data_IF_664533896375
#
_entry.id   IF_664533896375
#
_cell.length_a   1.000
_cell.length_b   1.000
_cell.length_c   1.000
_cell.angle_alpha   90.00
_cell.angle_beta   90.00
_cell.angle_gamma   90.00
#
_symmetry.space_group_name_H-M   'P 1'
#
loop_
_entity.id
_entity.type
_entity.pdbx_description
1 polymer ?
#
# COMPACT_ATOMS: atom_id res chain seq x y z
N UNK A 1 17.46 -1.52 -3.30
CA UNK A 1 15.96 -1.29 -4.18
C UNK A 1 15.67 -2.58 -4.15
N UNK A 2 14.23 -2.56 -3.31
CA UNK A 2 13.49 -4.15 -2.84
C UNK A 2 12.69 -3.76 -4.19
N UNK A 3 12.06 -4.55 -4.80
CA UNK A 3 11.35 -4.75 -6.07
C UNK A 3 10.22 -5.94 -5.31
N UNK A 4 8.54 -5.27 -4.98
CA UNK A 4 7.37 -6.23 -4.24
C UNK A 4 6.39 -6.34 -5.52
N UNK A 5 5.64 -7.57 -5.30
CA UNK A 5 5.13 -8.08 -6.52
C UNK A 5 3.70 -8.36 -6.16
N UNK A 6 2.58 -7.45 -6.30
CA UNK A 6 1.31 -7.72 -5.70
C UNK A 6 0.67 -8.52 -6.51
N UNK A 7 0.04 -9.69 -6.31
CA UNK A 7 -0.72 -10.59 -7.24
C UNK A 7 -2.25 -10.64 -6.60
N UNK A 8 -3.10 -9.89 -7.67
CA UNK A 8 -4.76 -9.99 -7.50
C UNK A 8 -5.40 -11.15 -8.15
N UNK A 9 -5.61 -12.65 -7.06
CA UNK A 9 -6.30 -13.49 -8.01
C UNK A 9 -8.01 -13.12 -7.85
N UNK A 10 -8.81 -12.84 -8.71
CA UNK A 10 -9.69 -12.85 -9.70
C UNK A 10 -10.65 -14.13 -10.00
N UNK A 11 -11.79 -14.16 -9.56
CA UNK A 11 -12.20 -15.56 -10.11
C UNK A 11 -12.55 -15.61 -11.44
N UNK A 12 -11.50 -16.81 -12.16
CA UNK A 12 -11.90 -16.86 -13.60
C UNK A 12 -11.21 -16.12 -14.65
N UNK A 13 -11.18 -14.73 -14.77
CA UNK A 13 -10.64 -13.91 -15.52
C UNK A 13 -9.66 -12.87 -14.90
N UNK A 14 -8.53 -13.11 -15.61
CA UNK A 14 -7.36 -11.97 -15.43
C UNK A 14 -6.65 -11.18 -13.92
N UNK A 15 -6.10 -11.92 -12.74
CA UNK A 15 -5.19 -11.22 -12.33
C UNK A 15 -4.35 -10.07 -12.44
N UNK A 16 -5.03 -9.21 -12.08
CA UNK A 16 -4.10 -7.81 -12.12
C UNK A 16 -2.84 -7.92 -11.55
N UNK A 17 -1.62 -8.00 -11.83
CA UNK A 17 -0.02 -7.68 -11.53
C UNK A 17 0.63 -6.64 -11.09
N UNK A 18 0.29 -5.89 -10.45
CA UNK A 18 1.32 -4.38 -9.81
C UNK A 18 2.71 -4.79 -9.43
N UNK A 19 3.84 -4.66 -10.19
CA UNK A 19 5.55 -4.24 -9.77
C UNK A 19 5.84 -3.05 -9.25
N UNK A 20 5.80 -2.88 -7.97
CA UNK A 20 6.33 -1.40 -7.61
C UNK A 20 7.91 -1.60 -6.81
N UNK A 21 8.56 -0.96 -6.42
CA UNK A 21 10.00 -0.48 -6.05
C UNK A 21 10.14 0.52 -4.98
N UNK A 22 10.61 0.38 -3.86
CA UNK A 22 10.45 1.26 -2.91
C UNK A 22 11.99 1.56 -2.48
N UNK A 23 12.17 2.28 -1.41
CA UNK A 23 13.52 2.52 -0.69
C UNK A 23 13.57 2.09 0.69
N UNK A 24 14.40 0.51 0.86
CA UNK A 24 14.50 0.07 2.02
C UNK A 24 15.43 0.54 2.80
N UNK A 25 16.23 1.76 2.82
CA UNK A 25 16.43 2.46 4.12
C UNK A 25 15.30 3.03 4.63
N UNK A 26 14.30 3.35 3.93
CA UNK A 26 13.51 4.40 4.20
C UNK A 26 12.12 3.55 4.96
N UNK A 27 11.72 2.89 4.10
CA UNK A 27 10.08 1.82 4.07
C UNK A 27 10.57 0.35 4.03
N UNK A 28 9.67 -0.82 4.32
CA UNK A 28 9.69 -2.49 4.30
C UNK A 28 8.12 -1.86 4.14
N UNK A 29 7.96 -2.64 3.14
CA UNK A 29 6.36 -3.05 2.59
C UNK A 29 6.33 -4.65 2.67
N UNK A 30 5.34 -5.16 3.46
CA UNK A 30 5.19 -6.56 3.23
C UNK A 30 3.61 -6.66 2.78
N UNK A 31 3.30 -7.31 1.82
CA UNK A 31 1.91 -7.74 1.24
C UNK A 31 1.62 -9.04 1.93
N UNK A 32 0.22 -9.52 2.47
CA UNK A 32 -0.67 -10.31 1.95
C UNK A 32 -2.06 -10.49 1.25
N UNK A 33 -1.65 -11.22 0.32
CA UNK A 33 -3.27 -10.82 -0.20
C UNK A 33 -4.52 -11.89 -0.42
N UNK A 34 -5.50 -11.62 -0.24
CA UNK A 34 -6.54 -12.31 -0.08
C UNK A 34 -7.53 -12.36 -1.30
N UNK A 35 -8.87 -13.12 -1.15
CA UNK A 35 -9.65 -13.52 -1.91
C UNK A 35 -10.64 -11.78 -1.76
N UNK A 36 -10.66 -11.24 -0.70
CA UNK A 36 -11.49 -9.84 -0.92
C UNK A 36 -10.71 -8.74 -0.03
N UNK A 37 -9.44 -8.62 0.18
CA UNK A 37 -8.31 -7.69 0.67
C UNK A 37 -7.20 -8.11 0.41
N UNK A 38 -6.18 -6.62 0.73
CA UNK A 38 -4.94 -7.16 0.32
C UNK A 38 -4.41 -5.87 1.34
N UNK A 39 -3.62 -6.81 2.82
CA UNK A 39 -3.30 -6.05 3.97
C UNK A 39 -1.33 -6.18 3.65
N UNK A 40 -1.09 -4.39 4.04
CA UNK A 40 0.25 -4.54 3.77
C UNK A 40 0.88 -4.24 5.68
N UNK A 41 1.87 -4.69 5.26
CA UNK A 41 2.67 -4.28 6.88
C UNK A 41 3.44 -3.48 6.44
N UNK A 42 3.57 -1.97 7.09
CA UNK A 42 4.29 -1.40 6.55
C UNK A 42 5.46 -0.53 7.51
N UNK A 43 6.84 -0.86 7.64
CA UNK A 43 7.37 -0.86 8.82
C UNK A 43 8.92 0.45 8.25
N UNK A 44 8.10 1.52 8.62
CA UNK A 44 8.76 3.03 8.35
C UNK A 44 10.45 3.26 9.10
N UNK A 45 11.04 3.70 8.57
CA UNK A 45 12.70 3.36 9.23
C UNK A 45 12.62 4.89 9.49
N UNK A 46 12.30 6.17 8.74
CA UNK A 46 12.68 7.46 8.99
C UNK A 46 11.50 8.56 9.09
N UNK A 47 11.56 9.33 9.88
CA UNK A 47 10.62 10.15 9.92
C UNK A 47 9.89 11.21 8.66
N UNK A 48 11.18 11.29 7.97
CA UNK A 48 10.60 11.73 5.88
C UNK A 48 9.49 11.46 5.76
N UNK A 49 9.90 9.52 5.62
CA UNK A 49 8.83 8.73 5.04
C UNK A 49 7.83 8.09 6.06
N UNK A 50 7.29 8.96 7.43
CA UNK A 50 6.64 8.97 8.25
C UNK A 50 5.72 10.13 8.03
N UNK A 51 6.03 10.81 7.64
CA UNK A 51 5.19 12.01 7.30
C UNK A 51 4.46 11.70 5.61
N UNK A 52 5.02 11.39 5.18
CA UNK A 52 4.14 10.91 3.25
C UNK A 52 3.77 9.90 3.54
N UNK A 53 3.58 8.56 4.37
CA UNK A 53 2.60 7.49 4.62
C UNK A 53 1.41 8.11 5.44
N UNK A 54 2.06 8.88 6.31
CA UNK A 54 0.59 10.24 6.97
C UNK A 54 -0.10 10.80 5.79
N UNK A 55 0.08 11.74 4.89
CA UNK A 55 -0.31 12.03 3.56
C UNK A 55 -1.03 10.74 2.90
N UNK A 56 -0.36 9.92 2.76
CA UNK A 56 -1.16 8.55 2.13
C UNK A 56 -2.46 8.43 2.95
N UNK A 57 -2.52 8.23 4.19
CA UNK A 57 -3.65 7.84 5.38
C UNK A 57 -4.80 8.94 5.26
N UNK A 58 -4.56 10.51 5.17
CA UNK A 58 -4.85 11.62 4.93
C UNK A 58 -5.54 11.53 3.97
N UNK A 59 -5.45 11.60 2.85
CA UNK A 59 -6.00 10.98 1.35
C UNK A 59 -7.20 9.90 1.23
N UNK A 60 -7.10 9.04 2.25
CA UNK A 60 -8.13 8.38 2.23
C UNK A 60 -9.08 8.27 3.60
N UNK A 61 -8.99 9.36 4.68
CA UNK A 61 -9.88 9.18 5.47
C UNK A 61 -10.41 10.86 5.19
N UNK A 62 -9.61 11.41 3.97
CA UNK A 62 -10.65 12.33 3.52
C UNK A 62 -11.90 11.97 2.64
N UNK A 63 -11.72 10.88 2.06
CA UNK A 63 -12.44 10.32 1.10
C UNK A 63 -14.24 9.47 1.87
N UNK A 64 -15.36 9.85 1.08
CA UNK A 64 -16.75 9.76 1.83
C UNK A 64 -16.92 8.31 2.33
N UNK A 65 -16.23 7.27 1.65
CA UNK A 65 -16.03 5.79 1.63
C UNK A 65 -15.08 5.26 2.67
N UNK A 66 -14.85 5.21 3.82
CA UNK A 66 -13.72 5.04 5.04
C UNK A 66 -14.00 3.53 5.20
N UNK A 67 -14.43 2.54 4.09
CA UNK A 67 -13.93 1.00 4.53
C UNK A 67 -13.04 0.54 3.09
N UNK A 68 -12.90 1.34 2.64
CA UNK A 68 -12.38 0.76 1.15
C UNK A 68 -10.32 0.22 1.45
N UNK A 69 -10.46 1.81 2.36
CA UNK A 69 -8.71 1.72 2.93
C UNK A 69 -8.75 1.72 4.32
N UNK A 70 -8.00 0.97 5.64
CA UNK A 70 -8.08 0.89 6.51
C UNK A 70 -6.75 0.99 7.04
N UNK A 71 -6.39 2.21 7.97
CA UNK A 71 -5.20 2.44 8.29
C UNK A 71 -5.02 2.40 9.90
N UNK A 72 -4.47 1.26 10.35
CA UNK A 72 -4.01 0.82 11.60
C UNK A 72 -2.76 1.29 12.21
N UNK A 73 -2.15 2.54 13.11
CA UNK A 73 -1.28 2.13 13.79
C UNK A 73 -0.98 1.54 14.63
N UNK A 74 0.51 0.79 14.85
CA UNK A 74 0.95 -0.83 15.72
C UNK A 74 1.46 0.56 16.90
N UNK A 75 1.99 -0.19 17.99
CA UNK A 75 2.75 0.37 18.94
C UNK A 75 4.19 0.08 18.38
N UNK A 76 4.62 -0.46 17.49
CA UNK A 76 6.34 -0.20 17.47
C UNK A 76 6.39 0.87 16.28
N UNK A 77 5.34 1.55 15.87
CA UNK A 77 5.40 2.83 15.01
C UNK A 77 4.57 2.12 13.37
N UNK A 78 4.85 0.84 12.99
CA UNK A 78 4.67 0.31 12.21
C UNK A 78 3.11 0.86 11.95
N UNK A 79 2.95 0.65 10.77
CA UNK A 79 1.10 0.64 10.12
C UNK A 79 0.92 -0.85 9.32
N UNK A 80 -0.34 -1.19 9.76
CA UNK A 80 -0.74 -2.17 9.08
C UNK A 80 -2.24 -1.47 8.17
N UNK A 81 -1.98 -1.75 6.95
CA UNK A 81 -3.39 -1.26 5.88
C UNK A 81 -3.89 -2.11 5.11
N UNK A 82 -5.23 -2.27 5.29
CA UNK A 82 -6.23 -3.23 4.80
C UNK A 82 -6.64 -2.46 3.70
N UNK A 83 -6.54 -2.81 2.38
CA UNK A 83 -6.88 -2.52 1.11
C UNK A 83 -8.03 -3.25 0.28
N UNK A 84 -9.10 -2.86 -0.17
CA UNK A 84 -10.04 -3.52 -0.72
C UNK A 84 -9.81 -3.97 -2.10
N UNK A 85 -10.11 -5.22 -2.92
CA UNK A 85 -9.43 -5.52 -4.10
C UNK A 85 -9.26 -4.53 -5.29
N UNK A 86 -10.88 -3.89 -5.29
CA UNK A 86 -11.24 -2.43 -5.97
C UNK A 86 -10.39 -1.32 -5.93
N UNK A 87 -9.91 -1.13 -4.58
CA UNK A 87 -8.66 0.04 -4.22
C UNK A 87 -7.52 -0.57 -4.30
N UNK A 88 -7.04 -1.18 -4.48
CA UNK A 88 -5.65 -1.72 -4.49
C UNK A 88 -4.63 -0.62 -5.65
N UNK A 89 -5.47 -0.89 -6.96
CA UNK A 89 -4.71 0.25 -7.63
C UNK A 89 -4.85 2.16 -7.35
N UNK A 90 -5.74 2.40 -6.54
CA UNK A 90 -5.99 3.48 -6.05
C UNK A 90 -4.73 3.84 -4.97
N UNK A 91 -4.80 2.68 -4.06
CA UNK A 91 -3.63 3.18 -3.23
C UNK A 91 -2.26 2.94 -3.48
N UNK A 92 -1.91 2.11 -4.54
CA UNK A 92 -0.55 1.79 -4.96
C UNK A 92 -0.04 3.58 -5.48
N UNK A 93 -1.02 4.17 -6.40
CA UNK A 93 -0.81 5.40 -6.88
C UNK A 93 -0.84 6.70 -6.01
N UNK A 94 -1.46 6.42 -4.92
CA UNK A 94 -1.24 7.60 -3.86
C UNK A 94 -0.29 7.23 -3.24
N UNK A 95 0.20 6.15 -2.47
CA UNK A 95 1.67 5.64 -2.35
C UNK A 95 2.65 6.37 -3.29
N UNK A 96 2.48 6.17 -4.39
CA UNK A 96 3.63 6.71 -5.44
C UNK A 96 3.42 8.19 -5.45
N UNK A 97 2.38 8.90 -5.47
CA UNK A 97 2.38 9.91 -5.72
C UNK A 97 2.68 10.95 -3.87
N UNK A 98 2.82 10.33 -3.23
CA UNK A 98 3.10 10.59 -1.77
C UNK A 98 4.35 10.54 -1.90
N UNK A 99 5.34 9.70 -2.76
CA UNK A 99 7.07 9.43 -3.28
C UNK A 99 6.74 8.11 -1.86
N UNK A 100 6.07 7.64 -1.54
CA UNK A 100 6.14 6.12 -0.83
C UNK A 100 6.72 4.86 -1.16
N UNK A 101 6.13 5.19 -2.64
CA UNK A 101 6.65 4.32 -3.73
C UNK A 101 7.69 4.99 -4.56
N UNK A 102 8.72 4.45 -5.06
CA UNK A 102 9.80 5.31 -6.58
C UNK A 102 9.72 4.48 -7.55
N UNK A 103 8.73 3.18 -8.07
CA UNK A 103 7.99 3.57 -9.24
C UNK A 103 6.72 2.56 -9.02
N UNK A 104 5.81 2.28 -9.87
CA UNK A 104 4.62 1.03 -10.41
C UNK A 104 4.82 1.01 -12.13
N UNK A 105 4.57 -0.53 -12.12
CA UNK A 105 4.27 -1.35 -13.29
C UNK A 105 3.05 -2.10 -13.46
N UNK A 106 2.52 -1.97 -14.59
CA UNK A 106 1.53 -3.57 -14.85
C UNK A 106 2.62 -4.82 -15.49
N UNK A 107 1.86 -5.48 -14.55
CA UNK A 107 2.60 -6.74 -15.86
C UNK A 107 1.36 -6.83 -16.93
#
# INVERSE_FOLDING_TARGET
>A
MSTCTCAILFGEEESLLFHYTFNEEEIEIKEQISQQDATYHIVVKSESMRARVKEVRRYFEGNKDYTDVLFFSREDGSFEVIVRHNMIESFLIHAFRFKCLQSICWE
#
